data_IF_414684255998
#
_entry.id   IF_414684255998
#
_cell.length_a   1.000
_cell.length_b   1.000
_cell.length_c   1.000
_cell.angle_alpha   90.00
_cell.angle_beta   90.00
_cell.angle_gamma   90.00
#
_symmetry.space_group_name_H-M   'P 1'
#
loop_
_entity.id
_entity.type
_entity.pdbx_description
1 polymer ?
#
# COMPACT_ATOMS: atom_id res chain seq x y z
N UNK A 1 0.12 9.16 6.30
CA UNK A 1 0.67 9.46 4.88
C UNK A 1 0.46 7.90 4.39
N UNK A 2 -0.15 7.38 3.38
CA UNK A 2 0.00 6.37 2.82
C UNK A 2 0.92 5.39 2.29
N UNK A 3 2.26 6.42 1.72
CA UNK A 3 3.53 5.81 1.87
C UNK A 3 4.72 5.91 2.72
N UNK A 4 4.06 6.40 4.20
CA UNK A 4 4.92 6.50 4.94
C UNK A 4 5.84 7.40 5.01
N UNK A 5 6.90 7.73 4.18
CA UNK A 5 7.86 8.57 4.38
C UNK A 5 7.00 9.82 4.08
N UNK A 6 7.40 11.05 4.87
CA UNK A 6 6.48 11.99 5.18
C UNK A 6 6.71 12.61 3.60
N UNK A 7 5.96 13.75 3.24
CA UNK A 7 5.10 14.31 1.61
C UNK A 7 6.46 15.40 1.58
N UNK A 8 7.14 16.16 2.33
CA UNK A 8 8.29 16.77 2.33
C UNK A 8 9.63 16.05 2.32
N UNK A 9 9.77 14.79 2.46
CA UNK A 9 10.90 13.98 2.14
C UNK A 9 10.47 12.68 1.15
N UNK A 10 9.18 12.80 0.57
CA UNK A 10 9.11 11.76 -0.59
C UNK A 10 9.31 12.49 -1.99
N UNK A 11 9.39 11.78 -2.90
CA UNK A 11 9.62 12.08 -4.45
C UNK A 11 8.33 12.11 -4.79
N UNK A 12 7.33 11.29 -4.66
CA UNK A 12 5.49 11.82 -4.79
C UNK A 12 5.13 12.11 -4.45
N UNK A 13 3.69 13.26 -5.09
CA UNK A 13 2.58 13.62 -3.66
C UNK A 13 2.10 11.92 -3.24
N UNK A 14 1.82 12.39 -2.11
CA UNK A 14 1.55 11.15 -1.38
C UNK A 14 -0.11 11.15 -1.29
N UNK A 15 -1.03 10.63 -0.75
CA UNK A 15 -2.64 10.59 0.10
C UNK A 15 -2.33 10.25 1.14
N UNK A 16 -3.78 10.43 2.33
CA UNK A 16 -3.95 9.58 3.57
C UNK A 16 -4.43 8.34 3.81
N UNK A 17 -4.14 7.33 4.29
CA UNK A 17 -5.03 6.70 4.59
C UNK A 17 -6.50 6.53 4.77
N UNK A 18 -6.63 7.71 5.42
CA UNK A 18 -8.13 8.18 5.48
C UNK A 18 -9.00 7.89 4.06
N UNK A 19 -8.50 8.59 3.52
CA UNK A 19 -8.60 9.13 1.99
C UNK A 19 -8.59 7.76 0.70
N UNK A 20 -7.62 7.05 1.45
CA UNK A 20 -7.94 5.24 0.69
C UNK A 20 -8.54 4.55 1.24
N UNK A 21 -8.91 3.95 2.90
CA UNK A 21 -9.77 3.68 3.57
C UNK A 21 -11.40 4.03 2.67
N UNK A 22 -11.80 5.52 2.83
CA UNK A 22 -13.22 6.21 2.23
C UNK A 22 -13.54 5.34 0.61
N UNK A 23 -12.28 5.51 -0.21
CA UNK A 23 -11.72 5.16 -1.50
C UNK A 23 -12.20 3.68 -1.67
N UNK A 24 -11.56 2.85 -1.16
CA UNK A 24 -11.96 1.59 -0.76
C UNK A 24 -13.41 1.05 -0.41
N UNK A 25 -14.22 1.88 0.30
CA UNK A 25 -15.22 1.59 1.21
C UNK A 25 -16.16 2.28 -0.06
N UNK A 26 -16.30 3.05 -0.83
CA UNK A 26 -16.81 3.86 -2.49
C UNK A 26 -16.66 2.93 -2.75
N UNK A 27 -15.62 1.61 -3.35
CA UNK A 27 -15.17 1.09 -4.54
C UNK A 27 -15.99 0.08 -4.50
N UNK A 28 -16.12 -0.39 -3.15
CA UNK A 28 -16.76 -2.22 -2.47
C UNK A 28 -18.19 -1.62 -2.92
N UNK A 29 -18.93 -0.24 -2.45
CA UNK A 29 -19.92 0.22 -3.03
C UNK A 29 -20.97 0.23 -3.95
N UNK A 30 -19.47 0.44 -4.87
CA UNK A 30 -19.78 0.52 -6.42
C UNK A 30 -19.94 -0.52 -7.04
N UNK A 31 -19.61 -1.62 -6.68
CA UNK A 31 -19.45 -2.71 -6.97
C UNK A 31 -20.27 -4.29 -6.28
N UNK A 32 -21.48 -3.13 -5.63
CA UNK A 32 -22.51 -3.94 -5.13
C UNK A 32 -22.41 -4.60 -4.16
N UNK A 33 -21.59 -4.80 -3.32
CA UNK A 33 -20.80 -5.64 -2.41
C UNK A 33 -22.11 -5.28 -1.06
N UNK A 34 -22.31 -5.59 -0.09
CA UNK A 34 -22.41 -6.07 1.38
C UNK A 34 -22.36 -4.89 1.76
N UNK A 35 -23.50 -4.47 2.84
CA UNK A 35 -22.80 -2.97 3.66
C UNK A 35 -21.53 -3.54 4.73
N UNK A 36 -21.75 -4.83 5.43
CA UNK A 36 -20.84 -5.19 6.14
C UNK A 36 -19.18 -5.53 5.62
N UNK A 37 -19.12 -5.47 4.33
CA UNK A 37 -17.78 -5.55 3.29
C UNK A 37 -17.70 -4.43 3.25
N UNK A 38 -18.45 -3.32 2.79
CA UNK A 38 -18.00 -1.90 3.05
C UNK A 38 -17.71 -1.22 4.37
N UNK A 39 -17.91 -1.79 5.42
CA UNK A 39 -17.50 -1.58 6.61
C UNK A 39 -16.46 -1.98 7.28
N UNK A 40 -15.66 -3.39 6.33
CA UNK A 40 -14.32 -4.11 6.50
C UNK A 40 -13.75 -3.01 5.90
N UNK A 41 -13.88 -2.66 4.59
CA UNK A 41 -13.46 -1.83 3.48
C UNK A 41 -13.26 -0.36 4.72
N UNK A 42 -14.25 0.63 5.37
CA UNK A 42 -13.77 1.19 5.88
C UNK A 42 -12.57 1.10 6.58
N UNK A 43 -12.72 0.06 7.37
CA UNK A 43 -11.68 0.12 9.12
C UNK A 43 -10.57 -0.71 8.46
N UNK A 44 -10.81 -1.44 7.22
CA UNK A 44 -9.07 -2.62 7.15
C UNK A 44 -8.43 -1.91 7.27
N UNK A 45 -7.42 -0.15 7.57
CA UNK A 45 -6.41 0.03 7.18
C UNK A 45 -6.34 1.06 8.75
N UNK A 46 -7.30 1.15 9.44
CA UNK A 46 -7.88 1.88 10.63
C UNK A 46 -6.64 1.96 11.87
N UNK A 47 -6.15 0.61 12.03
CA UNK A 47 -4.74 0.26 12.76
C UNK A 47 -3.46 0.75 12.52
N UNK A 48 -3.49 0.97 11.12
CA UNK A 48 -1.96 1.58 10.41
C UNK A 48 -1.26 2.35 11.57
N UNK A 49 -0.14 2.39 11.99
CA UNK A 49 0.50 3.21 12.97
C UNK A 49 1.14 4.78 11.84
N UNK A 50 1.79 5.68 12.35
CA UNK A 50 2.01 6.65 11.67
C UNK A 50 3.49 5.96 10.96
N UNK A 51 3.64 6.71 9.71
CA UNK A 51 4.44 6.50 8.50
C UNK A 51 4.30 4.92 7.98
N UNK A 52 2.89 3.81 8.21
CA UNK A 52 2.82 3.12 7.48
C UNK A 52 3.42 1.92 7.46
N UNK A 53 3.54 1.37 6.00
CA UNK A 53 4.74 0.38 5.90
C UNK A 53 6.02 0.56 6.36
N UNK A 54 6.10 1.58 7.03
CA UNK A 54 7.89 2.22 7.67
C UNK A 54 8.08 1.55 9.07
N UNK A 55 6.81 1.49 9.79
CA UNK A 55 6.27 0.94 10.93
C UNK A 55 7.25 -0.65 10.68
N UNK A 56 6.40 -1.14 9.76
CA UNK A 56 6.23 -2.45 9.63
C UNK A 56 7.91 -2.77 9.85
N UNK A 57 8.81 -2.09 9.15
CA UNK A 57 10.39 -2.08 9.27
C UNK A 57 11.23 -2.01 10.26
N UNK A 58 10.31 -0.92 11.58
CA UNK A 58 11.02 -0.67 12.32
C UNK A 58 11.06 -1.75 13.95
N UNK A 59 9.48 -1.96 13.29
CA UNK A 59 9.12 -2.73 14.39
C UNK A 59 8.75 -4.70 13.95
N UNK A 60 8.88 -4.84 12.56
CA UNK A 60 8.80 -6.36 12.42
C UNK A 60 9.80 -6.75 11.26
N UNK A 61 9.32 -7.41 10.28
CA UNK A 61 10.03 -7.68 9.17
C UNK A 61 9.89 -7.15 7.89
N UNK A 62 9.98 -5.79 7.42
CA UNK A 62 9.62 -5.53 6.61
C UNK A 62 10.49 -5.02 5.71
N UNK A 63 11.87 -5.14 6.23
CA UNK A 63 13.22 -4.88 5.74
C UNK A 63 13.47 -6.47 4.86
N UNK A 64 12.66 -8.13 5.27
CA UNK A 64 12.29 -8.73 4.50
C UNK A 64 11.32 -9.15 3.63
N UNK A 65 10.36 -7.98 3.32
CA UNK A 65 9.43 -8.05 2.44
C UNK A 65 7.85 -8.14 3.44
N UNK A 66 8.35 -8.73 4.89
CA UNK A 66 7.11 -8.87 5.32
C UNK A 66 5.94 -7.41 5.88
N UNK A 67 5.14 -7.06 5.32
CA UNK A 67 4.76 -6.18 5.27
C UNK A 67 3.30 -6.49 6.33
N UNK A 68 3.00 -7.18 7.63
CA UNK A 68 1.42 -7.55 8.09
C UNK A 68 1.22 -7.32 9.69
N UNK A 69 2.36 -6.24 9.70
CA UNK A 69 2.71 -5.80 11.52
C UNK A 69 0.88 -5.15 11.52
N UNK A 70 0.48 -4.29 11.14
CA UNK A 70 -0.63 -3.64 10.69
C UNK A 70 -1.59 -4.60 11.33
N UNK A 71 -2.08 -5.59 10.30
CA UNK A 71 -2.86 -6.98 10.71
C UNK A 71 -2.87 -7.71 11.95
N UNK A 72 -1.48 -7.91 12.47
CA UNK A 72 -1.59 -8.05 13.45
C UNK A 72 -2.16 -7.82 14.65
N UNK A 73 -1.88 -5.76 15.29
CA UNK A 73 -2.50 -5.51 15.85
C UNK A 73 -3.98 -5.05 15.26
N UNK A 74 -4.39 -5.13 14.43
CA UNK A 74 -5.77 -4.85 13.85
C UNK A 74 -6.78 -4.64 14.86
N UNK A 75 -7.12 -6.32 15.62
CA UNK A 75 -8.40 -6.46 16.41
C UNK A 75 -7.97 -6.08 17.62
N UNK A 76 -6.87 -6.21 17.88
CA UNK A 76 -6.52 -5.39 18.94
C UNK A 76 -6.54 -3.70 19.55
N UNK A 77 -6.64 -2.64 18.26
CA UNK A 77 -6.59 -1.97 18.18
C UNK A 77 -8.12 -1.28 18.45
N UNK A 78 -9.03 -2.03 17.27
CA UNK A 78 -10.40 -1.57 17.42
C UNK A 78 -10.83 -1.64 18.51
N UNK A 79 -10.61 -3.26 18.99
CA UNK A 79 -11.41 -3.14 20.50
C UNK A 79 -11.14 -2.00 21.65
N UNK A 80 -10.29 -1.32 21.30
CA UNK A 80 -9.77 -0.17 22.76
C UNK A 80 -10.77 1.19 21.64
N UNK A 81 -11.41 1.29 20.58
CA UNK A 81 -11.67 2.12 20.27
C UNK A 81 -13.54 2.57 20.42
N UNK A 82 -14.04 3.50 19.75
CA UNK A 82 -15.41 3.51 19.24
C UNK A 82 -16.26 2.89 18.65
N UNK A 83 -15.47 1.91 18.03
CA UNK A 83 -15.93 1.52 17.11
C UNK A 83 -16.87 0.12 17.43
N UNK A 84 -16.46 -0.60 18.24
CA UNK A 84 -17.01 -2.04 18.84
C UNK A 84 -18.61 -1.08 18.82
N UNK A 85 -18.40 -0.51 20.19
CA UNK A 85 -19.93 0.26 20.65
C UNK A 85 -20.53 0.47 19.27
N UNK A 86 -20.39 1.43 17.86
CA UNK A 86 -20.89 1.92 16.45
C UNK A 86 -21.14 0.63 15.95
N UNK A 87 -20.44 -0.50 16.17
CA UNK A 87 -21.05 -1.54 15.21
C UNK A 87 -22.27 -2.23 15.92
N UNK A 88 -22.10 -2.64 17.16
CA UNK A 88 -23.31 -3.17 17.77
C UNK A 88 -24.26 -2.34 17.49
N UNK A 89 -24.38 -1.21 17.96
CA UNK A 89 -25.78 -0.04 18.08
C UNK A 89 -26.68 -0.37 16.46
N UNK A 90 -25.11 -0.63 15.59
CA UNK A 90 -26.29 -0.77 13.95
C UNK A 90 -26.27 -1.96 13.84
N UNK A 91 -26.14 -2.68 14.87
CA UNK A 91 -26.32 -4.53 14.45
C UNK A 91 -25.40 -5.07 13.75
N UNK A 92 -24.04 -4.74 13.46
CA UNK A 92 -23.36 -5.61 12.91
C UNK A 92 -22.40 -6.17 14.17
N UNK A 93 -21.99 -7.79 13.81
CA UNK A 93 -20.49 -8.26 14.54
C UNK A 93 -19.39 -7.95 14.49
N UNK A 94 -18.55 -6.78 15.16
CA UNK A 94 -17.27 -6.36 15.00
C UNK A 94 -16.27 -7.86 14.29
N UNK A 95 -17.00 -9.23 15.26
CA UNK A 95 -15.95 -10.01 14.93
C UNK A 95 -16.18 -10.78 13.14
N UNK A 96 -17.15 -10.74 13.06
CA UNK A 96 -17.90 -10.64 11.28
C UNK A 96 -16.86 -10.06 10.73
N UNK A 97 -16.88 -8.28 10.90
CA UNK A 97 -16.20 -7.56 10.44
C UNK A 97 -14.99 -7.55 9.87
N UNK A 98 -14.15 -8.32 10.97
CA UNK A 98 -12.75 -8.26 11.48
C UNK A 98 -12.32 -9.43 10.99
N UNK A 99 -13.20 -10.30 10.21
CA UNK A 99 -12.53 -11.69 9.66
C UNK A 99 -12.44 -10.82 8.11
N UNK A 100 -11.18 -11.12 7.30
CA UNK A 100 -11.33 -10.24 6.09
C UNK A 100 -11.18 -11.88 5.08
N UNK A 101 -11.51 -12.64 5.79
CA UNK A 101 -11.70 -13.98 4.76
C UNK A 101 -13.45 -14.12 4.46
N UNK A 102 -14.19 -13.37 5.27
CA UNK A 102 -15.73 -13.35 4.69
C UNK A 102 -15.86 -12.06 3.36
N UNK A 103 -14.51 -11.57 3.29
CA UNK A 103 -14.89 -10.17 2.22
C UNK A 103 -14.17 -10.43 1.01
N UNK A 104 -14.50 -11.11 -0.10
CA UNK A 104 -13.76 -11.76 -1.52
C UNK A 104 -13.47 -10.28 -1.99
N UNK A 105 -14.23 -9.37 -2.06
CA UNK A 105 -13.39 -8.08 -2.90
C UNK A 105 -12.87 -7.15 -1.97
N UNK A 106 -12.86 -7.03 -0.47
CA UNK A 106 -12.04 -6.33 0.22
C UNK A 106 -10.52 -6.41 -0.49
N UNK A 107 -10.11 -7.54 0.01
CA UNK A 107 -8.47 -7.97 -0.12
C UNK A 107 -8.37 -9.40 -0.59
N UNK A 108 -7.33 -10.08 -1.63
CA UNK A 108 -7.21 -11.13 -2.13
C UNK A 108 -6.05 -11.47 -2.02
N UNK A 109 -6.03 -12.33 -1.98
CA UNK A 109 -4.01 -12.92 -2.37
C UNK A 109 -3.72 -12.60 -3.63
N UNK A 110 -2.48 -11.95 -4.03
CA UNK A 110 -1.75 -11.82 -5.19
C UNK A 110 -1.95 -13.32 -5.96
N UNK A 111 -2.45 -13.35 -7.37
CA UNK A 111 -2.38 -12.30 -8.68
C UNK A 111 -3.86 -11.79 -8.68
N UNK A 112 -4.53 -12.13 -7.93
CA UNK A 112 -6.18 -11.64 -8.14
C UNK A 112 -6.41 -9.96 -7.97
N UNK A 113 -7.46 -9.60 -8.40
CA UNK A 113 -7.40 -8.31 -7.94
C UNK A 113 -8.49 -7.80 -6.93
N UNK A 114 -8.31 -6.84 -6.07
CA UNK A 114 -9.31 -6.68 -4.64
C UNK A 114 -9.19 -5.04 -5.12
N UNK A 115 -10.46 -4.17 -3.99
CA UNK A 115 -10.93 -3.32 -3.58
C UNK A 115 -9.55 -2.28 -3.42
N UNK A 116 -8.79 -2.97 -2.53
CA UNK A 116 -7.69 -2.41 -1.77
C UNK A 116 -6.47 -2.00 -2.80
N UNK A 117 -6.40 -2.87 -3.62
CA UNK A 117 -5.03 -2.42 -4.53
C UNK A 117 -5.83 -1.97 -5.80
N UNK A 118 -7.22 -1.55 -6.46
CA UNK A 118 -7.69 -1.19 -7.21
C UNK A 118 -7.39 0.45 -6.47
N UNK A 119 -8.00 0.78 -5.47
CA UNK A 119 -8.20 1.90 -5.13
C UNK A 119 -6.97 2.86 -5.08
N UNK A 120 -5.96 2.36 -3.89
CA UNK A 120 -4.57 2.97 -3.56
C UNK A 120 -3.47 3.22 -5.06
N UNK A 121 -4.04 1.90 -5.90
CA UNK A 121 -3.24 2.35 -7.43
C UNK A 121 -3.74 3.44 -8.85
N UNK A 122 -5.29 3.45 -8.29
CA UNK A 122 -5.84 4.50 -9.17
C UNK A 122 -5.51 6.22 -9.16
N UNK A 123 -5.10 6.09 -7.87
CA UNK A 123 -5.17 7.62 -6.65
C UNK A 123 -3.48 8.04 -7.62
N UNK A 124 -2.80 7.44 -8.03
CA UNK A 124 -1.25 7.20 -8.45
C UNK A 124 -1.82 7.08 -10.09
N UNK A 125 -2.44 6.58 -11.07
CA UNK A 125 -2.63 6.47 -12.75
C UNK A 125 -2.69 7.94 -13.23
N UNK A 126 -2.86 9.11 -12.45
CA UNK A 126 -3.08 10.06 -13.39
C UNK A 126 -1.27 10.85 -14.02
N UNK A 127 0.02 9.99 -13.73
CA UNK A 127 1.22 10.29 -13.84
C UNK A 127 1.29 9.45 -15.27
N UNK A 128 0.46 8.56 -15.57
CA UNK A 128 0.71 7.25 -16.36
C UNK A 128 -0.53 7.05 -17.59
N UNK A 129 -1.35 7.24 -17.10
CA UNK A 129 -3.25 7.31 -17.82
C UNK A 129 -3.41 8.69 -17.61
N UNK A 130 -4.37 9.11 -18.97
CA UNK A 130 -5.22 10.26 -19.03
C UNK A 130 -6.49 9.68 -18.24
N UNK A 131 -7.31 11.19 -18.29
CA UNK A 131 -8.55 10.89 -17.33
C UNK A 131 -9.44 9.91 -17.83
N UNK A 132 -9.57 10.11 -19.23
CA UNK A 132 -10.38 9.04 -19.93
C UNK A 132 -9.79 7.59 -19.79
N UNK A 133 -8.40 7.37 -20.21
CA UNK A 133 -7.96 6.17 -20.15
C UNK A 133 -8.47 5.40 -18.22
N UNK A 134 -8.46 6.44 -17.48
CA UNK A 134 -8.56 6.05 -15.92
C UNK A 134 -10.30 5.75 -15.89
N UNK A 135 -10.91 6.42 -16.30
CA UNK A 135 -12.44 5.60 -16.38
C UNK A 135 -12.49 5.31 -17.22
N UNK A 136 -12.33 4.83 -18.15
CA UNK A 136 -12.35 3.42 -19.20
C UNK A 136 -11.78 2.45 -18.24
N UNK A 137 -10.68 2.20 -17.54
CA UNK A 137 -10.62 1.24 -16.70
C UNK A 137 -11.32 0.77 -15.54
N UNK A 138 -11.23 1.78 -14.70
CA UNK A 138 -12.57 1.99 -13.59
C UNK A 138 -14.17 1.72 -13.87
N UNK A 139 -14.63 2.08 -15.43
CA UNK A 139 -15.72 1.46 -15.65
C UNK A 139 -15.97 0.43 -15.81
N UNK A 140 -14.65 -0.39 -16.31
CA UNK A 140 -15.14 -1.93 -16.87
C UNK A 140 -15.09 -2.77 -15.75
N UNK A 141 -14.90 -2.29 -14.98
CA UNK A 141 -14.63 -3.10 -13.53
C UNK A 141 -16.32 -3.70 -13.09
N UNK A 142 -16.35 -5.09 -12.79
CA UNK A 142 -17.26 -5.69 -12.22
C UNK A 142 -17.33 -6.34 -11.13
N UNK A 143 -18.40 -6.61 -10.22
CA UNK A 143 -18.46 -7.74 -9.51
C UNK A 143 -19.09 -9.07 -10.16
N UNK A 144 -18.08 -10.01 -10.39
CA UNK A 144 -19.15 -11.46 -11.19
C UNK A 144 -18.83 -12.51 -9.74
N UNK A 145 -20.06 -13.01 -9.06
CA UNK A 145 -19.59 -14.05 -8.20
C UNK A 145 -18.98 -13.98 -7.28
N UNK A 146 -18.87 -12.45 -6.75
CA UNK A 146 -17.95 -12.24 -5.29
C UNK A 146 -16.11 -12.20 -5.54
N UNK A 147 -15.97 -11.93 -7.50
CA UNK A 147 -15.08 -11.50 -7.85
C UNK A 147 -14.86 -10.49 -8.59
N UNK A 148 -13.84 -9.54 -8.58
CA UNK A 148 -13.34 -8.25 -9.26
C UNK A 148 -13.21 -9.33 -10.48
N UNK A 149 -13.32 -8.84 -11.60
CA UNK A 149 -13.22 -8.86 -12.73
C UNK A 149 -13.50 -7.68 -13.25
N UNK A 150 -13.17 -7.77 -14.88
CA UNK A 150 -12.73 -6.87 -16.23
C UNK A 150 -13.96 -7.11 -17.19
N UNK A 151 -14.71 -6.04 -17.71
CA UNK A 151 -15.43 -6.65 -18.66
C UNK A 151 -15.16 -6.08 -20.17
N UNK A 152 -13.73 -5.72 -20.03
CA UNK A 152 -13.17 -5.16 -21.18
C UNK A 152 -11.26 -5.73 -21.73
N UNK A 153 -11.16 -6.73 -22.33
CA UNK A 153 -9.56 -6.80 -22.44
C UNK A 153 -8.45 -5.96 -22.27
N UNK A 154 -8.57 -4.81 -23.11
CA UNK A 154 -7.95 -3.56 -23.21
C UNK A 154 -7.86 -2.48 -21.92
N UNK A 155 -8.70 -2.49 -20.96
CA UNK A 155 -8.90 -1.87 -20.10
C UNK A 155 -8.17 -2.58 -18.80
N UNK A 156 -8.26 -4.45 -18.98
CA UNK A 156 -7.52 -5.40 -17.71
C UNK A 156 -6.07 -4.57 -18.23
N UNK A 157 -5.80 -4.96 -19.50
CA UNK A 157 -4.50 -5.03 -19.73
C UNK A 157 -3.72 -3.50 -19.17
N UNK A 158 -4.27 -1.65 -19.72
CA UNK A 158 -3.84 -0.42 -18.90
C UNK A 158 -3.70 -0.77 -17.30
N UNK A 159 -4.78 -1.21 -17.06
CA UNK A 159 -4.85 -1.14 -15.42
C UNK A 159 -3.46 -2.34 -14.94
N UNK A 160 -3.69 -3.28 -15.39
CA UNK A 160 -2.19 -4.10 -14.81
C UNK A 160 -1.25 -3.96 -15.28
N UNK A 161 -0.79 -3.37 -16.31
CA UNK A 161 0.39 -3.00 -16.95
C UNK A 161 0.97 -1.66 -16.29
N UNK A 162 -0.15 -0.79 -15.76
CA UNK A 162 0.18 0.47 -14.92
C UNK A 162 0.65 -0.01 -13.69
N UNK A 163 -0.21 -1.09 -13.00
CA UNK A 163 -0.17 -1.96 -11.74
C UNK A 163 1.66 -2.08 -11.56
N UNK A 164 2.13 -2.40 -12.58
CA UNK A 164 3.34 -3.24 -12.75
C UNK A 164 4.75 -2.31 -12.97
N UNK A 165 4.15 -0.95 -13.68
CA UNK A 165 5.05 0.24 -13.84
C UNK A 165 5.09 0.96 -12.33
N UNK A 166 3.84 1.17 -11.53
CA UNK A 166 4.16 1.52 -9.73
C UNK A 166 4.25 0.95 -9.23
N UNK A 167 4.73 -0.59 -9.27
CA UNK A 167 5.78 -2.03 -8.67
C UNK A 167 6.79 -1.34 -8.55
N UNK A 168 7.52 -1.06 -10.15
CA UNK A 168 8.73 -1.27 -9.67
C UNK A 168 9.64 0.08 -10.00
N UNK A 169 8.55 1.17 -10.69
CA UNK A 169 9.26 2.35 -11.28
C UNK A 169 9.28 3.40 -9.79
N UNK A 170 7.77 3.14 -8.79
CA UNK A 170 7.78 4.10 -8.26
C UNK A 170 7.78 3.43 -6.61
N UNK A 171 6.96 2.28 -6.38
CA UNK A 171 7.01 1.88 -4.94
C UNK A 171 8.07 0.76 -4.99
N UNK A 172 8.46 0.22 -5.63
CA UNK A 172 9.90 -0.15 -5.64
C UNK A 172 11.12 0.33 -6.29
N UNK A 173 11.02 1.73 -7.09
CA UNK A 173 11.78 3.08 -7.46
C UNK A 173 12.92 2.87 -6.60
N UNK A 174 14.28 2.88 -7.23
CA UNK A 174 15.41 3.51 -6.44
C UNK A 174 15.15 4.44 -5.25
N UNK A 175 14.58 5.71 -5.56
CA UNK A 175 14.44 6.56 -4.96
C UNK A 175 13.90 6.18 -3.76
N UNK A 176 12.67 5.69 -4.28
CA UNK A 176 11.78 5.32 -3.25
C UNK A 176 12.25 4.86 -2.14
N UNK A 177 12.80 3.08 -2.44
CA UNK A 177 13.24 2.15 -1.39
C UNK A 177 14.42 3.31 -1.17
N UNK A 178 15.37 4.03 -1.06
CA UNK A 178 16.89 4.90 -0.69
C UNK A 178 16.00 5.45 0.54
N UNK A 179 14.97 6.26 0.35
CA UNK A 179 13.86 7.51 0.94
C UNK A 179 13.39 6.47 2.52
N UNK A 180 12.89 5.48 1.87
CA UNK A 180 12.38 4.67 3.01
C UNK A 180 13.34 3.99 3.74
N UNK A 181 14.72 3.56 3.36
CA UNK A 181 15.42 3.18 4.42
C UNK A 181 16.11 4.08 5.29
N UNK A 182 16.29 5.19 4.45
CA UNK A 182 17.19 6.44 4.93
C UNK A 182 15.68 6.70 6.51
N UNK A 183 14.92 6.72 6.27
CA UNK A 183 13.60 7.24 6.85
C UNK A 183 13.34 6.30 8.22
N UNK A 184 13.37 4.89 7.97
CA UNK A 184 13.67 3.67 8.63
C UNK A 184 15.01 3.72 9.45
N UNK A 185 15.71 4.01 8.94
CA UNK A 185 16.87 3.85 10.20
C UNK A 185 17.55 5.81 10.92
N UNK A 186 16.17 6.22 10.31
CA UNK A 186 16.60 7.84 11.04
C UNK A 186 15.06 7.35 12.64
N UNK A 187 14.42 6.67 12.13
CA UNK A 187 13.42 6.27 13.31
C UNK A 187 13.95 5.35 14.23
N UNK A 188 14.68 4.18 13.96
CA UNK A 188 15.33 3.26 14.29
C UNK A 188 16.60 4.24 15.49
N UNK A 189 17.32 4.80 15.11
CA UNK A 189 18.38 6.06 15.56
C UNK A 189 17.35 6.69 17.02
N UNK A 190 16.41 7.39 16.42
CA UNK A 190 15.73 8.41 17.54
C UNK A 190 14.66 7.03 18.53
N UNK A 191 15.10 5.91 18.17
CA UNK A 191 14.33 4.61 19.60
C UNK A 191 15.44 4.43 20.35
N UNK A 192 16.51 4.21 19.66
CA UNK A 192 17.71 3.91 20.18
C UNK A 192 18.19 4.50 20.95
N UNK A 193 17.96 6.27 21.12
CA UNK A 193 18.46 7.14 22.16
C UNK A 193 17.58 7.49 22.75
N UNK A 194 15.95 6.78 22.61
CA UNK A 194 15.19 7.02 23.21
C UNK A 194 14.12 8.92 23.32
N UNK A 195 15.02 9.07 22.54
CA UNK A 195 13.39 10.13 22.26
C UNK A 195 12.13 9.76 22.05
N UNK A 196 12.48 8.88 20.86
CA UNK A 196 10.68 8.18 20.54
C UNK A 196 10.88 6.95 21.57
N UNK A 197 9.68 6.82 21.69
CA UNK A 197 8.87 5.38 22.39
C UNK A 197 7.91 4.44 21.22
N UNK A 198 8.08 3.11 21.58
CA UNK A 198 7.55 2.56 20.92
C UNK A 198 5.42 3.59 20.57
N UNK A 199 4.79 3.44 21.79
CA UNK A 199 3.50 4.23 21.84
C UNK A 199 3.53 5.41 20.96
N UNK A 200 4.61 6.22 21.07
CA UNK A 200 4.22 7.51 20.16
C UNK A 200 3.97 7.39 18.45
N UNK A 201 4.25 6.15 18.09
CA UNK A 201 3.54 5.56 16.87
C UNK A 201 2.29 5.08 16.70
N UNK A 202 1.47 5.28 17.86
CA UNK A 202 0.20 5.32 17.82
C UNK A 202 -0.63 6.48 17.63
N UNK A 203 0.02 7.56 18.06
CA UNK A 203 -0.13 9.05 17.65
C UNK A 203 -0.07 9.46 15.95
N UNK A 204 -0.22 10.75 15.47
CA UNK A 204 -0.20 11.04 14.12
C UNK A 204 1.66 10.95 13.94
N UNK A 205 1.28 11.44 12.52
CA UNK A 205 3.02 11.77 12.08
C UNK A 205 3.16 13.04 12.38
N UNK A 206 2.46 13.70 12.34
CA UNK A 206 2.91 15.13 13.09
C UNK A 206 3.63 14.98 14.54
N UNK A 207 2.86 14.14 15.17
CA UNK A 207 3.11 14.50 16.46
C UNK A 207 4.76 13.92 16.65
N UNK A 208 4.95 12.80 16.13
CA UNK A 208 6.49 12.29 15.49
C UNK A 208 7.16 13.12 15.24
N UNK A 209 7.10 13.57 13.74
CA UNK A 209 8.14 14.26 13.64
C UNK A 209 8.19 15.74 14.05
N UNK A 210 7.75 16.21 15.14
CA UNK A 210 8.24 17.55 15.67
C UNK A 210 8.78 17.18 16.64
N UNK A 211 8.50 15.28 17.10
CA UNK A 211 9.48 15.30 18.34
C UNK A 211 11.64 15.40 17.61
N UNK A 212 11.08 14.19 16.42
CA UNK A 212 12.19 13.76 15.64
C UNK A 212 13.62 15.61 15.12
N UNK A 213 12.55 16.62 14.26
CA UNK A 213 12.51 17.49 13.91
C UNK A 213 13.36 18.79 15.35
N UNK A 214 13.01 18.60 16.47
CA UNK A 214 13.85 19.11 17.51
C UNK A 214 15.02 18.27 18.16
N UNK A 215 15.36 17.41 17.53
CA UNK A 215 16.50 16.70 17.90
C UNK A 215 17.95 17.13 17.16
N UNK A 216 18.72 17.12 18.50
CA UNK A 216 20.25 17.38 18.18
C UNK A 216 20.96 16.34 17.36
N UNK A 217 20.77 14.80 17.84
CA UNK A 217 21.45 14.11 17.00
C UNK A 217 21.88 14.29 15.80
N UNK A 218 23.43 13.94 15.84
CA UNK A 218 23.89 14.50 13.88
C UNK A 218 23.49 13.42 13.19
N UNK A 219 23.55 12.03 13.31
CA UNK A 219 22.74 11.30 12.56
C UNK A 219 21.53 11.21 12.24
N UNK A 220 20.23 11.71 12.91
CA UNK A 220 18.99 12.13 12.37
C UNK A 220 19.06 13.44 11.39
N UNK A 221 19.74 14.14 11.78
CA UNK A 221 19.62 15.79 10.98
C UNK A 221 20.69 15.54 9.84
N UNK A 222 21.54 14.75 9.79
CA UNK A 222 22.30 14.38 8.41
C UNK A 222 21.36 13.78 7.53
N UNK A 223 20.09 12.46 8.13
CA UNK A 223 19.63 11.96 7.53
C UNK A 223 18.49 12.30 7.18
N UNK A 224 18.09 13.39 7.45
CA UNK A 224 17.05 14.47 7.15
C UNK A 224 17.27 15.72 6.05
N UNK A 225 18.57 15.64 6.24
CA UNK A 225 19.53 16.94 5.31
C UNK A 225 19.35 15.89 3.66
N UNK A 226 19.86 14.81 3.80
CA UNK A 226 19.84 13.71 2.46
C UNK A 226 18.67 13.82 1.90
N UNK A 227 17.44 13.55 3.02
CA UNK A 227 15.95 12.86 2.69
C UNK A 227 15.11 14.52 1.81
N UNK A 228 15.93 15.51 2.39
CA UNK A 228 15.05 17.02 1.72
C UNK A 228 15.98 16.78 0.42
N UNK A 229 16.57 16.25 -0.32
CA UNK A 229 17.52 16.81 -1.91
C UNK A 229 16.32 16.10 -2.95
N UNK A 230 16.27 16.61 -3.71
CA UNK A 230 15.55 16.27 -4.96
C UNK A 230 16.38 14.72 -4.90
N UNK A 231 17.14 14.45 -5.11
CA UNK A 231 17.53 12.74 -5.36
C UNK A 231 18.55 12.43 -3.81
N UNK A 232 18.25 11.30 -3.41
CA UNK A 232 19.18 10.86 -2.47
C UNK A 232 20.22 10.13 -2.81
N UNK A 233 21.24 10.81 -2.31
CA UNK A 233 22.72 9.67 -3.08
C UNK A 233 22.80 8.29 -2.76
N UNK A 234 23.91 8.06 -3.30
CA UNK A 234 24.10 6.27 -2.78
C UNK A 234 24.50 6.38 -0.83
N UNK A 235 24.08 5.55 -1.06
CA UNK A 235 24.88 5.53 0.90
C UNK A 235 26.13 4.73 0.76
N UNK A 236 27.00 4.97 0.98
CA UNK A 236 28.20 4.17 1.21
C UNK A 236 28.09 3.61 3.30
N UNK A 237 27.41 2.48 2.29
CA UNK A 237 27.14 1.17 3.55
C UNK A 237 28.63 0.42 3.13
N UNK A 238 29.58 0.10 4.46
CA UNK A 238 30.63 -0.95 4.46
C UNK A 238 30.15 -2.40 4.08
N UNK A 239 29.08 -2.77 3.93
CA UNK A 239 28.42 -3.95 3.47
C UNK A 239 27.15 -3.51 2.42
N UNK A 240 27.79 -4.07 0.99
CA UNK A 240 26.38 -3.77 0.14
C UNK A 240 25.38 -4.15 0.38
N UNK A 241 24.68 -3.72 1.11
CA UNK A 241 22.63 -4.02 1.57
C UNK A 241 22.56 -4.18 0.06
N UNK A 242 21.84 -5.04 -0.04
CA UNK A 242 20.24 -5.46 -1.05
C UNK A 242 19.54 -4.96 -0.22
N UNK A 243 18.06 -3.96 -0.61
CA UNK A 243 16.79 -4.14 -0.39
C UNK A 243 16.28 -4.60 -1.52
N UNK A 244 15.06 -5.38 -0.80
CA UNK A 244 13.73 -6.45 -1.64
C UNK A 244 12.41 -5.68 -1.27
N UNK A 245 12.06 -4.99 -2.33
CA UNK A 245 10.28 -4.55 -1.61
C UNK A 245 9.86 -5.78 -1.99
N UNK A 246 8.55 -6.37 -1.84
CA UNK A 246 7.62 -7.33 -1.51
C UNK A 246 6.59 -6.91 -3.16
N UNK A 247 6.90 -7.97 -4.35
CA UNK A 247 6.67 -8.16 -5.56
C UNK A 247 5.15 -7.93 -5.50
N UNK A 248 4.31 -7.37 -5.69
CA UNK A 248 2.75 -7.23 -6.33
C UNK A 248 2.56 -7.47 -7.71
N UNK A 249 1.78 -7.77 -8.27
CA UNK A 249 1.14 -7.80 -9.47
C UNK A 249 -0.20 -8.06 -9.43
N UNK A 250 -0.88 -8.32 -10.88
CA UNK A 250 -2.30 -8.45 -10.70
C UNK A 250 -2.23 -8.96 -12.03
N UNK A 251 -2.43 -9.99 -12.45
CA UNK A 251 -3.03 -10.83 -13.74
C UNK A 251 -4.96 -11.22 -13.66
N UNK A 252 -5.11 -9.67 -13.62
CA UNK A 252 -7.21 -9.77 -13.56
C UNK A 252 -7.64 -10.68 -14.39
N UNK A 253 -8.71 -11.65 -14.67
CA UNK A 253 -9.54 -11.88 -15.04
C UNK A 253 -10.52 -11.27 -15.72
N UNK A 254 -10.95 -11.94 -16.92
CA UNK A 254 -11.68 -10.86 -18.36
C UNK A 254 -12.67 -11.32 -18.12
N UNK A 255 -14.27 -11.28 -17.99
CA UNK A 255 -15.44 -12.05 -18.17
C UNK A 255 -15.51 -11.75 -20.10
N UNK A 256 -15.25 -13.32 -20.65
CA UNK A 256 -15.74 -13.25 -22.14
C UNK A 256 -16.41 -14.12 -22.48
N UNK A 257 -17.49 -13.79 -23.14
CA UNK A 257 -18.89 -14.25 -23.71
C UNK A 257 -19.00 -15.89 -22.25
N UNK A 258 -19.33 -14.80 -20.80
CA UNK A 258 -19.54 -15.65 -19.67
C UNK A 258 -18.55 -16.65 -18.87
N UNK A 259 -17.53 -16.28 -19.53
CA UNK A 259 -16.30 -17.13 -19.32
C UNK A 259 -14.86 -16.25 -18.57
N UNK A 260 -14.15 -16.80 -17.76
CA UNK A 260 -13.41 -15.92 -16.72
C UNK A 260 -11.66 -16.39 -17.02
N UNK A 261 -11.06 -15.69 -18.06
CA UNK A 261 -9.38 -15.88 -18.37
C UNK A 261 -8.84 -14.87 -18.18
N UNK A 262 -7.80 -15.54 -17.36
CA UNK A 262 -6.47 -14.78 -17.38
C UNK A 262 -6.19 -13.81 -18.79
N UNK A 263 -5.94 -12.47 -18.00
CA UNK A 263 -5.12 -11.45 -18.83
C UNK A 263 -4.10 -12.28 -19.48
N UNK A 264 -3.35 -12.99 -18.80
CA UNK A 264 -1.95 -13.00 -19.02
C UNK A 264 -2.08 -14.51 -19.92
N UNK A 265 -3.55 -15.32 -20.93
CA UNK A 265 -4.09 -16.38 -21.17
C UNK A 265 -4.18 -15.36 -22.48
N UNK A 266 -5.18 -14.27 -22.28
CA UNK A 266 -5.77 -13.39 -23.62
C UNK A 266 -4.84 -12.73 -24.37
N UNK A 267 -3.66 -12.68 -23.41
CA UNK A 267 -2.59 -11.36 -24.06
C UNK A 267 -1.20 -12.43 -23.76
N UNK A 268 -0.45 -13.39 -24.29
CA UNK A 268 0.74 -13.84 -23.54
C UNK A 268 1.95 -12.77 -23.74
N UNK A 269 2.03 -11.62 -24.41
CA UNK A 269 2.87 -10.55 -24.58
C UNK A 269 2.82 -9.84 -22.84
N UNK A 270 1.63 -9.76 -21.96
CA UNK A 270 1.71 -9.39 -20.72
C UNK A 270 2.42 -10.20 -19.91
N UNK A 271 1.81 -12.20 -19.87
CA UNK A 271 3.05 -12.51 -19.13
C UNK A 271 4.53 -12.80 -19.20
N UNK A 272 4.71 -12.18 -20.38
CA UNK A 272 6.31 -11.82 -20.71
C UNK A 272 6.72 -10.36 -19.92
N UNK A 273 5.85 -9.18 -19.76
CA UNK A 273 6.24 -8.20 -19.45
C UNK A 273 5.50 -8.63 -17.58
N UNK A 274 5.31 -9.34 -16.97
CA UNK A 274 5.10 -9.80 -15.58
C UNK A 274 6.57 -10.54 -15.07
N UNK A 275 6.58 -11.17 -15.89
CA UNK A 275 8.12 -11.59 -15.91
C UNK A 275 9.45 -10.76 -15.88
N UNK A 276 9.35 -10.18 -16.59
CA UNK A 276 10.59 -8.98 -16.30
C UNK A 276 10.39 -8.14 -15.55
N UNK A 277 9.38 -7.54 -14.80
CA UNK A 277 9.21 -6.97 -13.86
C UNK A 277 9.83 -7.61 -12.60
N UNK A 278 9.13 -9.30 -12.84
CA UNK A 278 9.91 -9.73 -11.60
C UNK A 278 11.15 -10.21 -11.23
N UNK A 279 11.66 -10.54 -12.59
CA UNK A 279 13.69 -10.00 -12.95
C UNK A 279 14.11 -8.53 -12.00
N UNK A 280 13.68 -7.97 -12.47
CA UNK A 280 14.13 -6.46 -12.19
C UNK A 280 13.49 -6.19 -10.62
N UNK A 281 12.28 -6.88 -10.14
CA UNK A 281 12.33 -6.50 -8.65
C UNK A 281 13.34 -8.09 -7.71
N UNK A 282 13.67 -8.66 -8.25
CA UNK A 282 15.04 -9.72 -7.88
C UNK A 282 16.20 -9.05 -7.90
N UNK A 283 16.64 -8.27 -8.26
CA UNK A 283 17.73 -7.27 -8.64
C UNK A 283 18.24 -6.99 -6.93
N UNK A 284 17.10 -6.43 -6.53
CA UNK A 284 16.81 -5.51 -5.45
C UNK A 284 17.80 -4.10 -5.42
N UNK A 285 17.56 -3.33 -4.56
CA UNK A 285 18.13 -1.67 -4.45
C UNK A 285 19.21 -1.92 -3.67
N UNK A 286 20.53 -1.36 -4.39
CA UNK A 286 21.29 -1.24 -3.66
C UNK A 286 21.12 -0.34 -3.05
N UNK A 287 21.98 -0.41 -1.48
CA UNK A 287 21.67 0.47 -0.37
C UNK A 287 23.56 1.27 -0.09
#
# INVERSE_FOLDING_TARGET
SQFGVPNKYYHWKGFSRYEHSVGVMLLLRKLGTSLEEQLAGLLHDVSTLAFSHVADWVFAEGTKGKESYHDQIHESFIKRTEVPKLLEKYGFSLERILQQNNFTLLEQEVPELCADRIDYSARQWKDYLSNQEITFCLGSLTNFNGEIVFLDKNAAFKFAHTFLMLQTEFWGGEEAVKRYYLFFQTLKRALKIKILKRKDFFKDEKYVMKIISQCEDAEIIKSLKMLSKKSVPNLETKKSSKIFKKFRYIDPKVLENGKLLRLSRLMPKFGKIINEHRRINKVGVKI
#
